data_IF_315686583132
#
_entry.id   IF_315686583132
#
_cell.length_a   1.000
_cell.length_b   1.000
_cell.length_c   1.000
_cell.angle_alpha   90.00
_cell.angle_beta   90.00
_cell.angle_gamma   90.00
#
_symmetry.space_group_name_H-M   'P 1'
#
loop_
_entity.id
_entity.type
_entity.pdbx_description
1 polymer ?
#
# COMPACT_ATOMS: atom_id res chain seq x y z
N UNK A 1 -3.71 5.53 15.29
CA UNK A 1 -3.07 5.22 14.36
C UNK A 1 -3.12 4.03 14.34
N UNK A 2 -2.93 3.07 13.00
CA UNK A 2 -2.96 1.46 13.03
C UNK A 2 -1.03 1.83 11.67
N UNK A 3 -0.41 0.92 12.45
CA UNK A 3 1.21 0.56 12.05
C UNK A 3 1.16 -0.61 11.75
N UNK A 4 1.68 -1.00 10.43
CA UNK A 4 2.03 -2.26 10.12
C UNK A 4 3.71 -2.46 9.93
N UNK A 5 3.68 -2.84 11.73
CA UNK A 5 5.08 -3.49 12.50
C UNK A 5 5.33 -5.15 11.69
N UNK A 6 4.37 -5.50 12.01
CA UNK A 6 4.23 -6.92 12.03
C UNK A 6 2.68 -7.68 11.24
N UNK A 7 3.06 -8.81 10.45
CA UNK A 7 1.81 -9.48 10.22
C UNK A 7 0.38 -10.09 11.08
N UNK A 8 1.29 -10.60 11.96
CA UNK A 8 0.20 -11.38 13.38
C UNK A 8 -0.11 -10.71 14.23
N UNK A 9 -0.23 -8.97 14.02
CA UNK A 9 -0.95 -8.12 14.19
C UNK A 9 -1.96 -7.87 13.27
N UNK A 10 -2.45 -8.72 12.03
CA UNK A 10 -3.17 -8.66 11.24
C UNK A 10 -4.01 -9.89 11.14
N UNK A 11 -5.83 -9.84 11.31
CA UNK A 11 -6.43 -11.06 10.85
C UNK A 11 -6.32 -11.02 9.29
N UNK A 12 -7.33 -12.33 8.87
CA UNK A 12 -7.05 -13.51 7.84
C UNK A 12 -7.76 -12.23 6.57
N UNK A 13 -8.95 -11.82 7.36
CA UNK A 13 -9.56 -11.17 6.25
C UNK A 13 -9.08 -9.67 5.65
N UNK A 14 -8.87 -9.32 6.63
CA UNK A 14 -7.73 -7.65 6.81
C UNK A 14 -6.58 -7.74 5.71
N UNK A 15 -5.29 -9.50 5.63
CA UNK A 15 -4.89 -9.20 4.84
C UNK A 15 -5.23 -9.54 3.51
N UNK A 16 -6.45 -10.17 3.28
CA UNK A 16 -7.19 -10.33 2.22
C UNK A 16 -8.26 -8.97 1.30
N UNK A 17 -8.31 -8.34 2.34
CA UNK A 17 -8.80 -6.81 1.79
C UNK A 17 -7.60 -5.76 1.00
N UNK A 18 -6.27 -5.77 1.84
CA UNK A 18 -4.94 -5.29 1.58
C UNK A 18 -4.74 -5.79 0.19
N UNK A 19 -4.94 -7.37 -0.10
CA UNK A 19 -4.61 -7.89 -1.22
C UNK A 19 -5.27 -7.68 -2.46
N UNK A 20 -6.63 -7.69 -2.13
CA UNK A 20 -7.85 -7.22 -2.70
C UNK A 20 -7.76 -5.86 -3.49
N UNK A 21 -7.06 -4.71 -2.92
CA UNK A 21 -6.93 -3.72 -3.30
C UNK A 21 -5.65 -3.85 -3.94
N UNK A 22 -4.84 -4.52 -3.55
CA UNK A 22 -3.62 -4.55 -4.39
C UNK A 22 -3.78 -4.52 -5.63
N UNK A 23 -4.37 -5.57 -6.22
CA UNK A 23 -4.81 -6.34 -7.21
C UNK A 23 -5.61 -5.55 -8.07
N UNK A 24 -6.83 -4.86 -7.61
CA UNK A 24 -7.71 -3.55 -8.32
C UNK A 24 -6.36 -2.45 -8.88
N UNK A 25 -5.59 -2.07 -7.93
CA UNK A 25 -4.70 -0.53 -8.07
C UNK A 25 -3.56 -1.74 -9.65
N UNK A 26 -3.28 -2.62 -9.73
CA UNK A 26 -2.60 -3.64 -10.42
C UNK A 26 -3.84 -3.28 -11.79
N UNK A 27 -4.38 -3.98 -11.64
CA UNK A 27 -5.73 -3.54 -12.94
C UNK A 27 -6.00 -2.38 -13.50
N UNK A 28 -6.22 -1.22 -12.92
CA UNK A 28 -6.35 0.02 -13.40
C UNK A 28 -5.21 1.01 -13.40
N UNK A 29 -4.27 0.52 -13.12
CA UNK A 29 -2.67 1.27 -13.78
C UNK A 29 -2.60 0.46 -15.26
N UNK A 30 -2.50 -1.21 -15.22
CA UNK A 30 -2.80 -1.89 -16.37
C UNK A 30 -3.93 -1.17 -17.46
N UNK A 31 -4.98 -0.70 -17.06
CA UNK A 31 -5.73 0.20 -17.76
C UNK A 31 -5.36 1.55 -18.75
N UNK A 32 -4.05 2.55 -18.21
CA UNK A 32 -3.80 3.39 -17.77
C UNK A 32 -4.39 4.58 -16.77
N UNK A 33 -5.33 3.78 -15.92
CA UNK A 33 -5.63 4.81 -14.90
C UNK A 33 -4.40 5.38 -13.75
N UNK A 34 -4.01 6.16 -14.47
CA UNK A 34 -2.55 6.72 -14.17
C UNK A 34 -2.90 7.66 -12.43
N UNK A 35 -3.82 8.03 -12.56
CA UNK A 35 -3.82 10.07 -12.24
C UNK A 35 -5.27 9.64 -10.93
N UNK A 36 -4.89 9.38 -9.93
CA UNK A 36 -5.53 9.28 -8.46
C UNK A 36 -5.06 10.24 -7.70
N UNK A 37 -5.94 10.57 -7.12
CA UNK A 37 -5.46 12.04 -6.03
C UNK A 37 -5.76 11.59 -4.95
N UNK A 38 -5.28 10.12 -4.16
CA UNK A 38 -5.69 10.24 -3.03
C UNK A 38 -4.80 9.89 -1.95
N UNK A 39 -3.88 10.47 -2.07
CA UNK A 39 -2.86 10.97 -1.54
C UNK A 39 -1.87 12.56 -1.60
N UNK A 40 -3.18 13.36 -2.48
CA UNK A 40 -2.94 14.59 -2.47
C UNK A 40 -2.41 15.28 -1.50
N UNK A 41 -1.45 16.02 -1.46
CA UNK A 41 -0.80 16.72 -0.52
C UNK A 41 -0.60 16.14 1.08
N UNK A 42 -0.39 14.73 0.47
CA UNK A 42 0.82 13.96 1.80
C UNK A 42 1.65 14.04 1.65
N UNK A 43 2.93 13.70 2.28
CA UNK A 43 4.43 13.01 2.43
C UNK A 43 4.56 12.13 3.07
N UNK A 44 5.61 11.05 2.58
CA UNK A 44 6.19 10.04 3.66
C UNK A 44 7.43 10.09 3.66
N UNK A 45 7.81 9.81 4.81
CA UNK A 45 9.79 9.41 4.72
C UNK A 45 10.06 8.16 4.81
N UNK A 46 10.37 7.92 4.07
CA UNK A 46 11.46 6.83 4.29
C UNK A 46 13.12 6.41 4.54
N UNK A 47 12.61 5.72 6.11
CA UNK A 47 14.19 6.02 6.61
C UNK A 47 14.94 4.44 6.38
N UNK A 48 15.63 4.25 5.64
CA UNK A 48 16.97 2.91 5.83
C UNK A 48 17.65 3.26 6.64
N UNK A 49 18.53 1.93 7.27
CA UNK A 49 20.23 1.83 7.79
C UNK A 49 20.57 1.52 6.75
N UNK A 50 19.74 0.65 5.99
CA UNK A 50 20.67 -0.36 5.03
C UNK A 50 20.37 -0.43 3.22
N UNK A 51 21.38 -0.10 2.37
CA UNK A 51 20.75 -0.05 1.28
C UNK A 51 19.43 -1.21 0.86
N UNK A 52 18.57 -0.46 -0.66
CA UNK A 52 17.69 -1.42 -0.37
C UNK A 52 17.10 -0.55 -1.70
N UNK A 53 16.42 -1.49 -2.78
CA UNK A 53 16.48 -1.48 -4.34
C UNK A 53 15.00 -1.80 -4.77
#
# INVERSE_FOLDING_TARGET
MRHLLNLVDYGSGEIMEIINLAIKFKKDRKRGLRVQKFLEGKSIALIFEKPST
#
